data_IF_956077129293
#
_entry.id   IF_956077129293
#
_cell.length_a   1.000
_cell.length_b   1.000
_cell.length_c   1.000
_cell.angle_alpha   90.00
_cell.angle_beta   90.00
_cell.angle_gamma   90.00
#
_symmetry.space_group_name_H-M   'P 1'
#
loop_
_entity.id
_entity.type
_entity.pdbx_description
1 polymer ?
#
# COMPACT_ATOMS: atom_id res chain seq x y z
N UNK A 1 -18.44 13.64 -23.80
CA UNK A 1 -17.47 12.58 -23.87
C UNK A 1 -16.26 13.59 -23.93
N UNK A 2 -15.66 12.98 -22.75
CA UNK A 2 -14.09 13.11 -22.41
C UNK A 2 -13.43 11.99 -22.58
N UNK A 3 -11.83 11.60 -23.27
CA UNK A 3 -11.38 10.74 -24.01
C UNK A 3 -11.36 9.45 -22.31
N UNK A 4 -11.36 8.03 -23.24
CA UNK A 4 -10.59 7.06 -22.70
C UNK A 4 -8.94 6.89 -22.21
N UNK A 5 -8.39 7.02 -20.87
CA UNK A 5 -7.46 6.81 -20.66
C UNK A 5 -7.26 5.02 -20.16
N UNK A 6 -6.62 4.73 -20.96
CA UNK A 6 -6.32 3.25 -20.82
C UNK A 6 -4.71 3.26 -20.81
N UNK A 7 -4.09 2.73 -20.18
CA UNK A 7 -2.35 2.44 -20.69
C UNK A 7 -2.13 0.87 -20.10
N UNK A 8 -2.96 0.72 -18.91
CA UNK A 8 -3.03 -0.97 -18.61
C UNK A 8 -4.38 -0.82 -17.61
N UNK A 9 -5.40 -2.02 -17.63
CA UNK A 9 -7.09 -1.43 -17.10
C UNK A 9 -6.81 -1.98 -15.39
N UNK A 10 -5.14 -2.22 -15.04
CA UNK A 10 -5.29 -2.74 -13.54
C UNK A 10 -3.85 -2.64 -13.11
N UNK A 11 -2.71 -1.57 -13.41
CA UNK A 11 -1.25 -2.04 -13.42
C UNK A 11 -1.00 -2.27 -11.98
N UNK A 12 -0.58 -3.52 -11.61
CA UNK A 12 -0.21 -3.99 -10.37
C UNK A 12 1.47 -3.34 -10.25
N UNK A 13 2.14 -2.10 -9.21
CA UNK A 13 2.99 -2.08 -8.92
C UNK A 13 4.23 -2.76 -7.17
N UNK A 14 5.15 -2.87 -7.63
CA UNK A 14 5.99 -3.65 -6.43
C UNK A 14 6.39 -1.97 -5.45
N UNK A 15 6.36 -1.76 -4.60
CA UNK A 15 6.66 -0.91 -3.41
C UNK A 15 7.18 -1.67 -2.10
N UNK A 16 8.83 -1.36 -1.86
CA UNK A 16 9.34 -1.68 -0.67
C UNK A 16 8.94 -0.91 0.30
N UNK A 17 8.36 -1.26 1.38
CA UNK A 17 8.14 -0.53 2.40
C UNK A 17 8.58 -0.76 3.88
N UNK A 18 9.12 0.41 4.42
CA UNK A 18 9.62 0.44 5.10
C UNK A 18 8.91 0.45 6.74
N UNK A 19 9.02 -0.75 7.66
CA UNK A 19 7.96 -0.67 8.89
C UNK A 19 9.02 -0.43 9.47
N UNK A 20 8.84 0.38 10.75
CA UNK A 20 9.78 0.93 11.61
C UNK A 20 9.16 -0.43 12.73
N UNK A 21 10.06 -0.79 13.56
CA UNK A 21 9.73 -1.76 14.51
C UNK A 21 9.94 -1.08 15.50
N UNK A 22 9.52 -0.41 16.48
CA UNK A 22 9.68 -0.11 18.15
C UNK A 22 10.18 -0.83 18.79
N UNK A 23 11.53 0.15 19.32
CA UNK A 23 12.51 -0.76 19.80
C UNK A 23 13.63 -1.51 19.40
N UNK A 24 13.86 -1.34 17.66
CA UNK A 24 14.57 -2.26 17.34
C UNK A 24 15.18 -0.77 15.88
N UNK A 25 16.49 -0.63 15.91
CA UNK A 25 17.31 0.19 15.02
C UNK A 25 16.84 -0.02 13.57
N UNK A 26 16.88 -0.97 13.10
CA UNK A 26 16.63 -0.86 12.19
C UNK A 26 15.34 -1.54 11.73
N UNK A 27 15.11 -0.73 10.72
CA UNK A 27 13.35 -0.68 9.79
C UNK A 27 13.29 -2.22 8.65
N UNK A 28 12.46 -3.13 8.92
CA UNK A 28 12.05 -4.36 8.35
C UNK A 28 11.38 -3.56 6.83
N UNK A 29 12.01 -4.04 5.46
CA UNK A 29 11.95 -3.47 4.42
C UNK A 29 11.03 -5.02 3.91
N UNK A 30 9.81 -4.77 3.35
CA UNK A 30 9.04 -5.73 2.90
C UNK A 30 8.35 -4.98 1.89
N UNK A 31 8.63 -5.38 0.03
CA UNK A 31 8.17 -5.98 -0.60
C UNK A 31 6.42 -6.13 -1.03
N UNK A 32 5.49 -5.25 -0.71
CA UNK A 32 4.37 -5.08 -1.02
C UNK A 32 3.66 -5.06 -2.79
N UNK A 33 2.69 -5.64 -3.35
CA UNK A 33 2.27 -5.35 -4.01
C UNK A 33 0.82 -4.85 -4.25
N UNK A 34 1.02 -3.82 -4.83
CA UNK A 34 -0.21 -2.47 -5.02
C UNK A 34 -1.07 -2.74 -6.17
N UNK A 35 -2.01 -2.34 -6.03
CA UNK A 35 -3.11 -2.49 -7.09
C UNK A 35 -3.30 -0.86 -7.28
N UNK A 36 -2.85 -0.61 -8.72
CA UNK A 36 -3.08 0.85 -8.46
C UNK A 36 -4.30 1.66 -9.36
N UNK A 37 -5.05 2.31 -8.28
CA UNK A 37 -6.12 3.44 -8.16
C UNK A 37 -5.80 4.80 -8.54
N UNK A 38 -7.15 5.62 -9.00
CA UNK A 38 -7.01 6.34 -8.99
C UNK A 38 -7.24 7.72 -7.77
N UNK A 39 -6.65 8.66 -7.58
CA UNK A 39 -6.69 9.28 -6.63
C UNK A 39 -8.16 9.76 -6.23
N UNK A 40 -8.91 10.20 -6.82
CA UNK A 40 -10.34 10.23 -6.61
C UNK A 40 -10.66 9.07 -5.82
N UNK A 41 -10.50 7.76 -6.46
CA UNK A 41 -11.43 6.56 -5.61
C UNK A 41 -10.92 5.99 -4.21
N UNK A 42 -9.14 6.13 -4.42
CA UNK A 42 -8.64 6.15 -3.03
C UNK A 42 -9.42 7.02 -1.93
N UNK A 43 -9.37 8.80 -2.16
CA UNK A 43 -10.25 9.70 -1.49
C UNK A 43 -11.86 9.06 -0.83
N UNK A 44 -12.95 8.57 -1.90
CA UNK A 44 -13.92 7.85 -1.46
C UNK A 44 -13.47 7.11 -0.71
N UNK A 45 -12.81 5.63 -0.98
CA UNK A 45 -12.13 4.49 0.04
C UNK A 45 -12.49 4.97 1.47
N UNK A 46 -11.35 6.28 1.26
CA UNK A 46 -10.37 6.56 2.80
C UNK A 46 -11.61 7.14 3.51
N UNK A 47 -12.50 8.00 3.26
CA UNK A 47 -14.10 8.42 3.51
C UNK A 47 -15.09 7.45 3.84
N UNK A 48 -15.07 6.41 3.40
CA UNK A 48 -15.89 4.92 3.79
C UNK A 48 -15.51 4.46 5.17
N UNK A 49 -14.36 3.51 4.64
CA UNK A 49 -13.41 2.39 5.74
C UNK A 49 -11.86 2.79 5.22
N UNK A 50 -11.20 2.67 6.49
CA UNK A 50 -9.98 2.81 6.25
C UNK A 50 -9.57 1.47 6.39
N UNK A 51 -9.70 -0.20 6.56
CA UNK A 51 -9.88 -1.17 6.27
C UNK A 51 -9.87 -1.88 4.92
N UNK A 52 -10.91 -1.10 4.18
CA UNK A 52 -11.81 -1.42 2.74
C UNK A 52 -10.96 -0.63 2.16
N UNK A 53 -10.15 0.90 2.40
CA UNK A 53 -8.86 1.07 1.34
C UNK A 53 -7.79 0.28 1.67
N UNK A 54 -7.39 -0.21 2.59
CA UNK A 54 -6.02 -1.25 2.30
C UNK A 54 -6.04 -2.19 1.68
N UNK A 55 -7.36 -3.13 2.25
CA UNK A 55 -7.65 -4.41 1.19
C UNK A 55 -7.93 -3.90 -0.09
N UNK A 56 -8.21 -3.05 -1.21
CA UNK A 56 -8.64 -2.69 -2.19
C UNK A 56 -6.72 -2.13 -2.78
N UNK A 57 -6.00 -1.54 -1.99
CA UNK A 57 -4.69 -0.93 -2.27
C UNK A 57 -3.88 -2.49 -2.61
N UNK A 58 -3.88 -2.82 -1.60
CA UNK A 58 -3.12 -4.00 -1.23
C UNK A 58 -3.47 -5.67 -2.31
N UNK A 59 -2.51 -5.55 -3.39
CA UNK A 59 -3.14 -6.80 -4.10
C UNK A 59 -2.70 -8.24 -3.39
N UNK A 60 -1.22 -8.05 -3.28
CA UNK A 60 -0.72 -9.49 -2.23
C UNK A 60 0.93 -8.21 -1.77
N UNK A 61 1.82 -9.63 -0.70
CA UNK A 61 3.17 -8.92 -0.25
C UNK A 61 4.24 -10.07 -0.34
N UNK A 62 5.29 -10.01 -0.01
CA UNK A 62 6.52 -10.43 -0.54
C UNK A 62 6.83 -11.10 1.32
N UNK A 63 5.82 -11.26 2.20
CA UNK A 63 6.20 -11.69 3.42
C UNK A 63 6.27 -13.39 3.71
N UNK A 64 6.71 -14.27 4.34
CA UNK A 64 6.62 -15.96 4.33
C UNK A 64 5.32 -16.10 4.25
N UNK A 65 4.25 -15.40 5.56
CA UNK A 65 3.04 -15.74 5.47
C UNK A 65 2.21 -15.05 4.68
N UNK A 66 0.80 -15.68 4.06
CA UNK A 66 0.34 -15.12 2.85
C UNK A 66 -0.27 -14.01 3.12
N UNK A 67 -1.03 -12.92 2.20
CA UNK A 67 -1.94 -11.79 2.52
C UNK A 67 -3.35 -12.19 2.78
N UNK A 68 -3.92 -12.17 3.80
CA UNK A 68 -5.01 -12.31 4.13
C UNK A 68 -5.79 -10.89 5.35
N UNK A 69 -6.96 -11.09 5.57
CA UNK A 69 -7.38 -10.56 6.76
C UNK A 69 -7.00 -10.23 7.69
N UNK A 70 -6.78 -11.42 8.49
CA UNK A 70 -6.20 -11.73 9.93
C UNK A 70 -4.50 -11.10 10.04
N UNK A 71 -4.19 -11.33 9.21
CA UNK A 71 -2.23 -11.29 9.37
C UNK A 71 -2.60 -9.75 8.48
N UNK A 72 -2.94 -9.04 7.96
CA UNK A 72 -3.08 -7.62 7.85
C UNK A 72 -3.27 -7.15 9.12
N UNK A 73 -4.14 -7.03 9.87
CA UNK A 73 -4.77 -7.23 10.85
C UNK A 73 -3.68 -7.03 12.37
N UNK A 74 -2.94 -8.64 12.18
CA UNK A 74 -2.19 -8.49 13.33
C UNK A 74 -0.41 -8.00 12.79
N UNK A 75 -0.07 -7.36 11.72
CA UNK A 75 0.49 -6.58 10.93
C UNK A 75 0.08 -4.67 11.58
N UNK A 76 -0.76 -4.32 11.60
CA UNK A 76 -0.85 -3.32 12.10
C UNK A 76 -1.50 -3.20 13.96
N UNK A 77 -1.80 -4.61 14.46
CA UNK A 77 -1.87 -4.27 15.84
C UNK A 77 -0.43 -4.88 16.41
N UNK A 78 0.77 -5.34 15.83
CA UNK A 78 2.13 -5.09 16.40
C UNK A 78 2.64 -4.01 15.80
N UNK A 79 2.75 -3.59 14.72
CA UNK A 79 3.43 -2.10 14.11
C UNK A 79 2.45 -1.28 13.40
N UNK A 80 1.90 -0.25 14.33
CA UNK A 80 0.43 0.49 14.17
C UNK A 80 1.51 1.52 13.23
N UNK A 81 2.69 1.78 13.38
CA UNK A 81 3.34 2.51 11.88
C UNK A 81 3.45 1.80 10.69
N UNK A 82 3.41 0.64 10.11
CA UNK A 82 2.93 -0.20 9.06
C UNK A 82 1.74 0.72 8.13
N UNK A 83 0.77 0.71 8.96
CA UNK A 83 -0.29 1.75 7.95
C UNK A 83 0.16 2.65 7.65
N UNK A 84 0.97 3.88 8.35
CA UNK A 84 1.15 5.01 7.82
C UNK A 84 2.56 4.48 6.34
N UNK A 85 3.14 3.73 7.04
CA UNK A 85 4.34 3.43 6.04
C UNK A 85 4.23 3.07 4.88
N UNK A 86 3.00 2.27 4.92
CA UNK A 86 1.93 2.06 3.35
C UNK A 86 1.26 2.59 2.32
N UNK A 87 0.74 3.65 3.72
CA UNK A 87 0.00 4.55 3.01
C UNK A 87 1.19 5.41 1.97
N UNK A 88 1.63 6.23 2.86
CA UNK A 88 3.23 7.13 2.36
C UNK A 88 3.65 6.13 1.25
N UNK A 89 4.36 5.00 1.23
CA UNK A 89 4.64 4.44 0.29
C UNK A 89 4.13 4.48 -1.37
N UNK A 90 3.13 4.21 -0.92
CA UNK A 90 1.96 3.70 -1.81
C UNK A 90 1.62 5.07 -2.57
N UNK A 91 1.25 6.36 -2.06
CA UNK A 91 1.41 7.61 -2.58
C UNK A 91 2.04 8.15 -2.75
N UNK A 92 3.82 8.11 -2.40
CA UNK A 92 4.49 8.32 -3.29
C UNK A 92 5.14 7.42 -4.83
N UNK A 93 4.53 6.52 -4.92
CA UNK A 93 4.69 5.86 -6.50
C UNK A 93 3.18 6.71 -7.07
N UNK A 94 2.76 6.28 -6.36
CA UNK A 94 1.01 7.25 -7.35
C UNK A 94 1.67 8.14 -7.56
N UNK A 95 2.28 9.55 -7.13
CA UNK A 95 2.67 10.56 -7.46
C UNK A 95 4.06 10.77 -8.55
N UNK A 96 4.36 9.47 -8.39
CA UNK A 96 5.33 9.80 -9.47
C UNK A 96 6.73 9.90 -8.72
N UNK A 97 6.96 10.11 -7.56
CA UNK A 97 8.07 10.08 -6.51
C UNK A 97 8.49 8.69 -6.46
N UNK A 98 9.07 8.52 -7.96
CA UNK A 98 9.87 7.49 -7.83
C UNK A 98 11.56 8.01 -7.24
N UNK A 99 11.47 8.35 -5.74
CA UNK A 99 12.64 9.23 -5.77
C UNK A 99 13.94 8.23 -5.95
N UNK A 100 14.64 8.69 -7.11
CA UNK A 100 15.73 8.06 -8.10
C UNK A 100 16.70 7.36 -7.08
N UNK A 101 16.66 6.30 -6.66
CA UNK A 101 17.80 5.27 -6.31
C UNK A 101 18.60 5.17 -6.93
#
# INVERSE_FOLDING_TARGET
MMAKFTLVPSPKFKADVKIPIAGKEKNEVVTFTFNHMPMSKLEDLKEESVDDFFKQIIADWAIEEPFNEDNLKLLFDNYPSAASAITTTYYNELLGNREKN
#
